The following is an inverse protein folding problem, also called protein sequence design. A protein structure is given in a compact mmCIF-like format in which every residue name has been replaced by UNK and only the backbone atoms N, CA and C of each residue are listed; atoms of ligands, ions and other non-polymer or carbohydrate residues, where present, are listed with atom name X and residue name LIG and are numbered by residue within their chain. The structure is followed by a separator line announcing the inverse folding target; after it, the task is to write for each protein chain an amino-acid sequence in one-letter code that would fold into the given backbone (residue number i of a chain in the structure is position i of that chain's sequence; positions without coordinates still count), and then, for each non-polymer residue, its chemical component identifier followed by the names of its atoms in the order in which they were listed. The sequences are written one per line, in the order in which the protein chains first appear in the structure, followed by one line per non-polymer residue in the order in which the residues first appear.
data_IF_700748925308
#
_entry.id   IF_700748925308
#
_cell.length_a   1.000
_cell.length_b   1.000
_cell.length_c   1.000
_cell.angle_alpha   90.00
_cell.angle_beta   90.00
_cell.angle_gamma   90.00
#
_symmetry.space_group_name_H-M   'P 1'
#
loop_
_entity.id
_entity.type
_entity.pdbx_description
1 polymer ?
#
# COMPACT_ATOMS: atom_id res chain seq x y z
N UNK A 1 6.00 16.33 30.16
CA UNK A 1 7.32 15.58 29.05
C UNK A 1 7.23 14.29 28.56
N UNK A 2 6.67 14.04 27.58
CA UNK A 2 6.52 12.79 27.13
C UNK A 2 6.90 12.45 26.00
N UNK A 3 8.24 11.84 25.75
CA UNK A 3 8.77 11.65 24.59
C UNK A 3 8.21 10.20 24.12
N UNK A 4 7.64 10.29 22.88
CA UNK A 4 6.94 9.43 21.98
C UNK A 4 7.59 9.72 20.77
N UNK A 5 9.06 9.38 20.53
CA UNK A 5 9.36 9.82 18.72
C UNK A 5 8.81 9.28 17.91
N UNK A 6 7.34 8.86 17.86
CA UNK A 6 6.80 8.18 16.90
C UNK A 6 7.30 8.01 15.34
N UNK A 7 8.30 8.19 14.78
CA UNK A 7 8.85 8.54 13.79
C UNK A 7 8.08 7.33 12.79
N UNK A 8 7.04 8.28 11.69
CA UNK A 8 6.99 7.59 10.82
C UNK A 8 7.17 6.56 10.08
N UNK A 9 7.12 5.60 9.14
CA UNK A 9 7.76 5.26 8.36
C UNK A 9 7.61 5.89 6.84
N UNK A 10 8.51 6.43 6.22
CA UNK A 10 8.39 7.59 4.84
C UNK A 10 9.03 6.47 3.91
N UNK A 11 9.64 5.25 3.95
CA UNK A 11 10.35 4.78 2.52
C UNK A 11 9.61 3.55 2.42
N UNK A 12 9.34 4.15 0.72
CA UNK A 12 8.96 3.44 -0.13
C UNK A 12 9.79 2.56 -1.25
N UNK A 13 9.47 1.26 -1.38
CA UNK A 13 9.87 0.75 -2.43
C UNK A 13 9.31 0.26 -3.55
N UNK A 14 9.56 0.19 -4.49
CA UNK A 14 8.13 0.10 -5.97
C UNK A 14 9.15 -1.34 -6.67
N UNK A 15 8.72 -2.29 -7.14
CA UNK A 15 9.99 -3.24 -7.49
C UNK A 15 8.96 -3.41 -8.98
N UNK A 16 9.64 -2.89 -10.11
CA UNK A 16 9.02 -2.95 -11.64
C UNK A 16 9.73 -4.17 -12.02
N UNK A 17 8.60 -4.88 -12.43
CA UNK A 17 9.43 -6.56 -13.50
C UNK A 17 8.90 -6.37 -14.54
N UNK A 18 9.79 -6.35 -16.12
CA UNK A 18 9.72 -6.75 -16.98
C UNK A 18 10.30 -7.90 -18.02
N UNK A 19 9.63 -8.80 -17.76
CA UNK A 19 10.01 -10.08 -18.73
C UNK A 19 10.86 -10.76 -17.33
N UNK A 20 11.94 -11.03 -17.60
CA UNK A 20 12.94 -12.21 -16.60
C UNK A 20 13.67 -10.60 -15.61
N UNK A 21 13.79 -9.47 -16.09
CA UNK A 21 14.16 -8.55 -15.35
C UNK A 21 13.58 -7.55 -14.18
N UNK A 22 14.18 -7.19 -12.96
CA UNK A 22 13.30 -6.33 -12.18
C UNK A 22 13.98 -5.35 -11.94
N UNK A 23 13.70 -4.26 -11.67
CA UNK A 23 14.20 -2.68 -11.57
C UNK A 23 13.37 -2.04 -10.07
N UNK A 24 14.07 -2.03 -8.72
CA UNK A 24 13.01 -1.67 -7.59
C UNK A 24 14.35 0.00 -7.36
N UNK A 25 12.96 0.81 -7.38
CA UNK A 25 12.96 1.99 -6.73
C UNK A 25 13.00 1.93 -5.13
N UNK A 26 13.59 2.51 -4.76
CA UNK A 26 13.14 3.33 -3.14
C UNK A 26 13.39 4.29 -3.11
N UNK A 27 12.31 5.07 -2.36
CA UNK A 27 12.37 7.03 -2.53
C UNK A 27 11.95 6.73 -0.41
N UNK A 28 12.96 7.77 0.20
CA UNK A 28 12.76 8.31 1.84
C UNK A 28 12.98 9.55 1.94
N UNK A 29 11.02 9.32 1.97
CA UNK A 29 10.36 10.94 2.34
C UNK A 29 10.49 11.56 3.85
N UNK A 30 11.68 10.74 4.47
CA UNK A 30 11.65 11.31 6.09
C UNK A 30 12.34 12.31 6.37
N UNK A 31 12.62 13.05 5.39
CA UNK A 31 13.53 14.39 5.05
C UNK A 31 12.96 15.49 4.24
N UNK A 32 12.60 15.04 2.99
CA UNK A 32 12.12 15.88 2.10
C UNK A 32 10.99 15.05 1.43
N UNK A 33 10.24 15.67 0.75
CA UNK A 33 9.19 14.93 -0.05
C UNK A 33 8.14 15.74 -0.20
N UNK A 34 6.76 15.13 -0.89
CA UNK A 34 5.69 15.99 -1.47
C UNK A 34 4.95 15.53 -1.03
N UNK A 35 3.54 16.15 -0.51
CA UNK A 35 2.51 15.84 0.37
C UNK A 35 2.09 14.24 0.57
N UNK A 36 2.56 13.54 -0.23
CA UNK A 36 2.09 12.45 -0.81
C UNK A 36 2.89 11.21 0.52
N UNK A 37 3.81 11.83 1.50
CA UNK A 37 4.85 12.00 2.67
C UNK A 37 3.71 11.59 4.07
N UNK A 38 2.48 11.65 3.90
CA UNK A 38 1.27 11.87 5.11
C UNK A 38 0.00 10.86 4.45
N UNK A 39 0.18 10.12 3.14
CA UNK A 39 -0.98 9.40 2.93
C UNK A 39 -1.26 8.11 3.63
N UNK A 40 -1.97 7.84 4.01
CA UNK A 40 -2.19 7.10 5.38
C UNK A 40 -2.32 5.35 4.75
N UNK A 41 -2.10 4.30 5.43
CA UNK A 41 -2.84 3.36 4.97
C UNK A 41 -4.04 2.60 4.98
N UNK A 42 -4.68 2.40 3.86
CA UNK A 42 -6.42 1.24 4.38
C UNK A 42 -5.84 0.56 3.31
N UNK A 43 -7.13 -0.47 3.97
CA UNK A 43 -7.23 -2.17 4.03
C UNK A 43 -8.01 -1.85 2.84
N UNK A 44 -8.93 -0.98 2.33
CA UNK A 44 -9.67 -0.44 1.15
C UNK A 44 -9.61 1.09 0.65
N UNK A 45 -8.32 0.92 0.21
CA UNK A 45 -7.95 2.21 -0.11
C UNK A 45 -8.42 2.68 -1.34
N UNK A 46 -8.75 4.63 -1.29
CA UNK A 46 -9.14 5.18 -2.75
C UNK A 46 -8.01 5.72 -3.55
N UNK A 47 -6.83 5.68 -3.24
CA UNK A 47 -5.76 5.55 -3.86
C UNK A 47 -5.01 4.33 -4.91
N UNK A 48 -4.49 4.07 -6.12
CA UNK A 48 -2.95 3.45 -6.82
C UNK A 48 -2.14 4.27 -6.65
N UNK A 49 -0.77 4.00 -6.67
CA UNK A 49 0.24 4.25 -7.14
C UNK A 49 0.56 3.59 -8.56
N UNK A 50 1.36 4.41 -9.07
CA UNK A 50 1.75 3.93 -10.65
C UNK A 50 3.20 4.64 -10.74
N UNK A 51 4.09 4.16 -11.12
CA UNK A 51 5.37 4.40 -11.68
C UNK A 51 5.60 5.57 -13.26
N UNK A 52 5.64 6.44 -13.56
CA UNK A 52 5.42 6.88 -14.91
C UNK A 52 7.00 8.00 -14.96
N UNK A 53 7.41 7.76 -16.04
CA UNK A 53 9.16 8.13 -16.40
C UNK A 53 8.48 9.43 -17.46
N UNK A 54 8.85 10.13 -17.64
CA UNK A 54 8.72 11.63 -18.26
C UNK A 54 10.38 12.01 -18.69
N UNK A 55 11.01 11.65 -19.62
CA UNK A 55 12.32 11.82 -19.75
C UNK A 55 13.90 11.71 -19.24
N UNK A 56 13.52 10.34 -18.35
CA UNK A 56 14.04 9.88 -17.47
C UNK A 56 13.91 8.16 -16.74
N UNK A 57 15.12 7.51 -16.39
CA UNK A 57 14.78 6.18 -16.51
C UNK A 57 14.56 6.14 -14.68
N UNK A 58 14.66 7.24 -13.61
CA UNK A 58 13.80 7.05 -12.60
C UNK A 58 12.47 7.50 -12.71
N UNK A 59 11.65 6.70 -12.20
CA UNK A 59 10.38 7.22 -12.30
C UNK A 59 9.74 7.74 -11.28
N UNK A 60 8.76 8.94 -11.69
CA UNK A 60 7.87 9.40 -10.72
C UNK A 60 6.84 8.58 -10.71
N UNK A 61 6.81 8.91 -8.82
CA UNK A 61 5.07 7.77 -8.38
C UNK A 61 4.15 9.17 -8.38
N UNK A 62 3.33 8.75 -8.89
CA UNK A 62 1.84 9.56 -9.33
C UNK A 62 0.27 8.74 -8.62
N UNK A 63 -0.13 9.22 -7.46
CA UNK A 63 -1.35 8.88 -7.61
C UNK A 63 -2.31 9.08 -8.01
N UNK A 64 -2.86 8.20 -8.37
CA UNK A 64 -4.14 7.52 -9.16
C UNK A 64 -5.60 7.33 -8.24
N UNK A 65 -6.70 7.82 -8.39
CA UNK A 65 -8.01 7.47 -7.82
C UNK A 65 -8.60 6.39 -8.16
N UNK A 66 -9.22 5.49 -7.61
CA UNK A 66 -9.70 3.92 -8.00
C UNK A 66 -10.79 4.01 -7.83
N UNK A 67 -12.00 5.37 -7.13
CA UNK A 67 -12.84 5.48 -7.38
C UNK A 67 -12.97 7.33 -7.53
N UNK A 68 -14.43 7.45 -7.48
CA UNK A 68 -14.56 9.20 -7.00
C UNK A 68 -14.02 9.25 -5.18
N UNK A 69 -13.77 10.38 -5.22
CA UNK A 69 -13.26 10.42 -4.02
C UNK A 69 -14.16 12.18 -3.54
N UNK A 70 -14.76 11.75 -2.14
CA UNK A 70 -15.63 13.05 -2.08
C UNK A 70 -14.94 14.42 -1.36
N UNK A 71 -15.35 15.61 -1.24
CA UNK A 71 -14.91 16.22 -0.30
C UNK A 71 -14.64 15.94 1.42
N UNK A 72 -13.27 16.17 1.91
CA UNK A 72 -13.60 15.98 2.95
C UNK A 72 -12.76 14.09 3.61
N UNK A 73 -12.77 13.69 2.54
CA UNK A 73 -12.69 12.20 2.54
C UNK A 73 -11.09 12.01 2.59
N UNK A 74 -10.73 11.08 3.40
CA UNK A 74 -9.36 10.94 3.53
C UNK A 74 -8.63 10.05 2.37
N UNK A 75 -7.10 10.06 1.57
CA UNK A 75 -6.93 10.06 0.97
C UNK A 75 -5.69 8.81 1.38
N UNK A 76 -6.33 7.94 0.80
CA UNK A 76 -5.24 6.61 1.36
C UNK A 76 -4.82 5.35 0.45
N UNK A 77 -3.93 4.76 0.88
CA UNK A 77 -2.88 3.69 -0.23
C UNK A 77 -3.03 2.28 0.80
N UNK A 78 -2.87 1.27 -0.25
CA UNK A 78 -2.41 0.39 0.25
C UNK A 78 -1.01 -0.35 0.60
N UNK A 79 -0.54 0.06 1.87
CA UNK A 79 1.09 0.01 1.79
C UNK A 79 1.84 -1.45 1.70
N UNK A 80 0.68 -2.16 1.50
CA UNK A 80 1.47 -3.67 1.16
C UNK A 80 1.48 -3.73 -0.71
N UNK A 81 0.38 -3.56 -1.27
CA UNK A 81 0.30 -3.54 -2.30
C UNK A 81 1.43 -2.76 -3.11
N UNK A 82 1.89 -1.30 -2.62
CA UNK A 82 3.07 -1.10 -3.43
C UNK A 82 4.23 -1.11 -2.67
N UNK A 83 4.42 -2.14 -2.32
CA UNK A 83 5.73 -2.87 -1.54
C UNK A 83 6.04 -3.96 -2.80
N UNK A 84 4.74 -4.67 -3.15
CA UNK A 84 4.40 -6.01 -4.46
C UNK A 84 4.18 -5.73 -5.71
N UNK A 85 3.99 -4.69 -6.15
CA UNK A 85 3.65 -4.31 -7.14
C UNK A 85 4.00 -5.42 -8.12
N UNK A 86 2.52 -5.55 -8.46
CA UNK A 86 2.52 -7.10 -9.43
C UNK A 86 2.49 -6.69 -10.64
N UNK A 87 3.21 -7.11 -11.63
CA UNK A 87 3.37 -6.64 -13.03
C UNK A 87 2.11 -5.78 -13.84
N UNK A 88 2.32 -4.92 -14.56
CA UNK A 88 0.81 -3.96 -15.33
C UNK A 88 0.48 -5.55 -16.09
N UNK A 89 -0.64 -5.60 -16.35
CA UNK A 89 -0.87 -6.86 -17.12
C UNK A 89 -0.63 -5.43 -18.69
N UNK A 90 0.14 -6.31 -19.79
CA UNK A 90 -0.87 -5.89 -21.09
C UNK A 90 -1.79 -5.31 -21.58
N UNK A 91 -1.87 -4.30 -21.79
CA UNK A 91 -3.47 -4.08 -22.99
C UNK A 91 -3.35 -4.35 -24.19
N UNK A 92 -4.53 -5.22 -25.35
CA UNK A 92 -5.49 -5.94 -24.85
C UNK A 92 -5.87 -6.57 -26.19
N UNK A 93 -6.48 -7.92 -26.40
CA UNK A 93 -7.62 -8.31 -26.90
C UNK A 93 -8.32 -9.56 -26.91
N UNK A 94 -9.41 -9.68 -26.33
CA UNK A 94 -10.02 -11.08 -26.70
C UNK A 94 -10.11 -11.99 -25.46
N UNK A 95 -11.58 -11.71 -25.17
CA UNK A 95 -12.04 -12.98 -24.12
C UNK A 95 -11.67 -14.11 -23.79
N UNK A 96 -12.33 -15.30 -22.70
CA UNK A 96 -12.94 -15.13 -21.41
C UNK A 96 -12.70 -15.70 -20.45
N UNK A 97 -13.34 -15.72 -19.69
CA UNK A 97 -13.26 -15.67 -17.80
C UNK A 97 -13.59 -17.08 -17.08
N UNK A 98 -12.50 -17.57 -17.01
CA UNK A 98 -13.44 -18.67 -16.21
C UNK A 98 -12.59 -18.87 -14.67
N UNK A 99 -13.88 -19.63 -13.68
CA UNK A 99 -12.94 -18.66 -12.23
C UNK A 99 -11.50 -19.41 -11.96
N UNK A 100 -11.31 -19.41 -10.62
CA UNK A 100 -10.41 -20.59 -9.54
C UNK A 100 -10.79 -19.88 -8.34
N UNK A 101 -11.78 -20.74 -7.87
CA UNK A 101 -11.98 -20.60 -6.17
C UNK A 101 -10.55 -21.14 -5.40
N UNK A 102 -10.80 -20.89 -3.86
CA UNK A 102 -10.20 -21.29 -2.83
C UNK A 102 -9.27 -20.15 -2.02
N UNK A 103 -9.49 -19.56 -0.86
CA UNK A 103 -9.90 -20.46 0.13
C UNK A 103 -10.28 -19.24 1.37
N UNK A 104 -11.22 -19.61 2.52
CA UNK A 104 -11.36 -19.27 3.79
C UNK A 104 -10.63 -18.73 4.41
N UNK A 105 -10.40 -17.75 5.20
CA UNK A 105 -9.85 -17.52 6.09
C UNK A 105 -10.73 -16.82 7.30
N UNK A 106 -10.67 -17.24 8.54
CA UNK A 106 -11.48 -17.01 9.82
C UNK A 106 -12.26 -15.74 9.79
N UNK A 107 -13.94 -15.12 9.96
CA UNK A 107 -14.35 -14.33 10.21
C UNK A 107 -14.48 -13.75 11.60
N UNK A 108 -13.54 -12.46 11.26
CA UNK A 108 -13.33 -12.21 12.80
C UNK A 108 -14.45 -10.95 13.24
N UNK A 109 -15.36 -11.32 13.77
CA UNK A 109 -16.23 -11.19 14.85
C UNK A 109 -15.74 -9.94 16.09
N UNK A 110 -16.57 -8.41 15.44
CA UNK A 110 -15.92 -7.80 17.24
C UNK A 110 -14.55 -6.97 17.04
N UNK A 111 -14.78 -5.60 16.68
CA UNK A 111 -13.35 -4.79 16.74
C UNK A 111 -12.46 -4.07 17.90
N UNK A 112 -12.48 -5.02 19.21
CA UNK A 112 -11.77 -4.71 20.08
C UNK A 112 -10.78 -5.61 21.21
N UNK A 113 -10.64 -6.79 20.68
CA UNK A 113 -9.81 -7.95 20.94
C UNK A 113 -8.91 -8.46 20.00
N UNK A 114 -8.24 -7.77 19.65
CA UNK A 114 -6.96 -8.89 18.69
C UNK A 114 -5.83 -8.09 19.05
N UNK A 115 -5.67 -7.06 20.04
CA UNK A 115 -4.58 -6.57 20.50
C UNK A 115 -3.64 -7.67 21.53
N UNK A 116 -3.39 -8.83 21.09
CA UNK A 116 -2.12 -9.43 21.65
C UNK A 116 -1.26 -8.69 20.45
N UNK A 117 -0.45 -8.06 20.94
CA UNK A 117 0.34 -7.37 20.55
C UNK A 117 1.58 -9.06 20.13
N UNK A 118 1.73 -9.19 18.86
CA UNK A 118 2.68 -9.40 18.19
C UNK A 118 3.65 -8.30 17.65
N UNK A 119 4.96 -8.64 18.69
CA UNK A 119 5.98 -8.41 18.96
C UNK A 119 7.15 -7.46 17.30
N UNK A 120 6.93 -6.38 17.17
CA UNK A 120 7.32 -5.22 15.98
C UNK A 120 6.13 -5.10 14.82
N UNK A 121 4.79 -5.70 15.38
CA UNK A 121 3.76 -5.14 14.40
C UNK A 121 2.92 -4.04 14.95
N UNK A 122 3.06 -2.98 13.77
CA UNK A 122 2.41 -1.56 13.90
C UNK A 122 0.63 -1.87 13.98
N UNK A 123 -0.48 -1.98 14.67
CA UNK A 123 -1.32 -1.77 14.48
C UNK A 123 -2.44 -1.12 13.16
N UNK A 124 -3.19 -1.77 12.30
CA UNK A 124 -4.22 -1.03 11.36
C UNK A 124 -5.18 -0.40 12.16
N UNK A 125 -5.28 0.99 12.19
CA UNK A 125 -6.73 1.67 12.52
C UNK A 125 -7.24 2.63 11.10
N UNK A 126 -7.30 1.89 10.18
CA UNK A 126 -8.18 1.98 8.64
C UNK A 126 -9.34 2.48 8.93
N UNK A 127 -10.15 1.48 10.04
CA UNK A 127 -11.61 1.72 9.82
C UNK A 127 -12.48 0.61 9.23
N UNK A 128 -11.98 0.14 7.95
CA UNK A 128 -12.08 -0.17 6.81
C UNK A 128 -12.92 -1.85 6.97
N UNK A 129 -14.02 -2.21 6.81
CA UNK A 129 -14.83 -4.08 7.09
C UNK A 129 -13.78 -4.86 7.08
N UNK A 130 -13.11 -4.76 6.29
CA UNK A 130 -11.82 -5.84 5.53
C UNK A 130 -10.92 -5.69 5.72
N UNK A 131 -10.32 -5.13 7.08
CA UNK A 131 -9.21 -4.29 7.96
C UNK A 131 -8.51 -5.42 8.16
N UNK A 132 -7.13 -5.94 7.88
CA UNK A 132 -5.96 -6.82 8.18
C UNK A 132 -5.25 -6.69 9.44
N UNK A 133 -5.81 -5.87 10.23
CA UNK A 133 -5.46 -5.42 11.89
C UNK A 133 -4.07 -5.24 12.02
N UNK A 134 -2.81 -5.47 11.07
CA UNK A 134 -1.75 -4.41 10.97
C UNK A 134 -1.29 -3.88 10.12
N UNK A 135 -0.49 -2.85 9.99
CA UNK A 135 0.48 -2.07 8.58
C UNK A 135 0.89 -3.29 8.21
N UNK A 136 1.10 -3.46 6.83
CA UNK A 136 2.14 -4.77 5.94
C UNK A 136 3.35 -4.34 5.82
N UNK A 137 4.12 -3.57 7.39
CA UNK A 137 5.43 -3.23 6.77
C UNK A 137 6.12 -4.62 7.46
N UNK A 138 7.15 -5.11 7.27
CA UNK A 138 8.17 -6.36 7.58
C UNK A 138 9.03 -5.61 8.45
N UNK A 139 8.90 -6.33 9.57
CA UNK A 139 9.23 -5.93 11.11
C UNK A 139 11.12 -5.67 11.00
N UNK A 140 11.32 -6.13 9.83
CA UNK A 140 13.39 -6.32 10.07
C UNK A 140 13.97 -5.26 9.33
N UNK A 141 13.43 -4.02 10.09
CA UNK A 141 14.82 -2.86 9.47
C UNK A 141 14.77 -1.75 10.73
#
# INVERSE_FOLDING_TARGET
RRRTSSKGNYVLTVREVFGEAALSTTIDASRVGSEGRFVNHSCDPNLELRPVRVGSVLPTLLFFTTRQVLPGEELTLDYGAVQGAAPLPPRAAGEPQQGASHEGGPRATTHASACAASVGKVPCCCGSSNCRGFLPFDPGW
#
